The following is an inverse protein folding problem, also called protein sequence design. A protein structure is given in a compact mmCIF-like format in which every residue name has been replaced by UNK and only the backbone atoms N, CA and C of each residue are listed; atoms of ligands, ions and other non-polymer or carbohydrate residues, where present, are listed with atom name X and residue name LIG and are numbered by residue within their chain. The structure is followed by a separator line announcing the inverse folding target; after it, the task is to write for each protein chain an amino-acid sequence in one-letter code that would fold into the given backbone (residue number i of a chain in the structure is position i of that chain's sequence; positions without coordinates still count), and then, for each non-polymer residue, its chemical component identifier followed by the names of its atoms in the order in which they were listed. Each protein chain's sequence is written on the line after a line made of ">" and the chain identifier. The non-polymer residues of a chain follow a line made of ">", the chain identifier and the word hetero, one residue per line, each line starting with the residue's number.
data_IF_435393889432
#
_entry.id   IF_435393889432
#
_cell.length_a   1.000
_cell.length_b   1.000
_cell.length_c   1.000
_cell.angle_alpha   90.00
_cell.angle_beta   90.00
_cell.angle_gamma   90.00
#
_symmetry.space_group_name_H-M   'P 1'
#
loop_
_entity.id
_entity.type
_entity.pdbx_description
1 polymer ?
#
# COMPACT_ATOMS: atom_id res chain seq x y z
N UNK A 1 -18.54 24.80 13.69
CA UNK A 1 -18.80 24.36 12.34
C UNK A 1 -19.23 22.67 12.44
N UNK A 2 -18.15 21.98 13.37
CA UNK A 2 -18.48 20.68 13.88
C UNK A 2 -18.40 20.40 15.36
N UNK A 3 -18.56 19.39 16.17
CA UNK A 3 -18.17 18.83 16.90
C UNK A 3 -16.75 18.40 17.28
N UNK A 4 -16.11 18.38 18.63
CA UNK A 4 -15.15 17.95 18.54
C UNK A 4 -14.72 16.43 18.59
N UNK A 5 -15.82 15.71 18.78
CA UNK A 5 -15.97 14.05 17.77
C UNK A 5 -15.49 14.44 16.18
N UNK A 6 -16.42 14.83 16.02
CA UNK A 6 -16.72 14.57 14.19
C UNK A 6 -15.09 15.36 13.73
N UNK A 7 -14.58 16.36 14.30
CA UNK A 7 -13.92 16.82 14.02
C UNK A 7 -12.57 16.34 14.16
N UNK A 8 -12.49 15.29 15.26
CA UNK A 8 -11.37 14.39 14.88
C UNK A 8 -11.31 13.31 14.15
N UNK A 9 -12.66 12.88 13.79
CA UNK A 9 -12.33 11.51 12.87
C UNK A 9 -12.37 12.39 11.71
N UNK A 10 -12.95 13.47 10.98
CA UNK A 10 -12.05 14.22 9.65
C UNK A 10 -10.66 14.54 10.04
N UNK A 11 -10.16 15.03 10.99
CA UNK A 11 -8.65 14.94 11.18
C UNK A 11 -7.88 13.53 10.65
N UNK A 12 -8.36 12.82 11.37
CA UNK A 12 -7.92 11.14 11.08
C UNK A 12 -8.07 10.66 9.85
N UNK A 13 -9.12 10.73 9.00
CA UNK A 13 -9.30 10.67 7.85
C UNK A 13 -8.21 11.05 6.59
N UNK A 14 -8.01 12.84 7.09
CA UNK A 14 -6.78 13.72 6.36
C UNK A 14 -6.02 12.85 6.54
N UNK A 15 -5.35 12.57 7.50
CA UNK A 15 -4.19 11.72 8.05
C UNK A 15 -3.42 10.52 7.61
N UNK A 16 -4.91 9.48 7.41
CA UNK A 16 -5.00 8.49 6.54
C UNK A 16 -4.47 8.83 4.90
N UNK A 17 -5.00 9.74 4.53
CA UNK A 17 -5.29 10.32 2.97
C UNK A 17 -3.46 10.87 2.90
N UNK A 18 -2.48 11.50 3.88
CA UNK A 18 -1.52 11.62 3.77
C UNK A 18 -0.52 11.17 4.56
N UNK A 19 -1.09 9.91 4.64
CA UNK A 19 0.04 9.05 4.65
C UNK A 19 0.28 7.83 3.60
N UNK A 20 -0.72 7.97 2.71
CA UNK A 20 -0.90 7.30 1.32
C UNK A 20 -0.16 8.34 0.23
N UNK A 21 0.15 9.16 0.46
CA UNK A 21 0.78 9.78 -0.63
C UNK A 21 1.90 9.63 -1.56
N UNK A 22 2.75 8.62 -1.25
CA UNK A 22 3.77 8.13 -1.56
C UNK A 22 3.16 7.15 -2.55
N UNK A 23 2.02 6.08 -2.30
CA UNK A 23 1.53 5.30 -3.08
C UNK A 23 0.55 5.86 -3.89
N UNK A 24 -0.37 6.49 -3.80
CA UNK A 24 -0.58 7.45 -4.89
C UNK A 24 -0.82 8.35 -5.51
N UNK A 25 0.75 9.13 -5.15
CA UNK A 25 1.90 9.93 -6.33
C UNK A 25 2.23 8.88 -7.43
N UNK A 26 2.94 7.42 -6.77
CA UNK A 26 2.94 6.82 -7.45
C UNK A 26 1.92 6.10 -8.92
N UNK A 27 0.52 5.91 -7.94
CA UNK A 27 0.03 5.36 -9.27
C UNK A 27 -0.35 6.55 -10.12
N UNK A 28 -0.57 8.10 -10.11
CA UNK A 28 -0.74 8.96 -10.96
C UNK A 28 0.67 8.92 -11.96
N UNK A 29 2.03 8.67 -11.51
CA UNK A 29 2.88 8.84 -12.57
C UNK A 29 2.35 7.19 -13.70
N UNK A 30 2.23 6.41 -12.68
CA UNK A 30 2.15 4.99 -14.06
C UNK A 30 0.96 5.31 -14.85
N UNK A 31 -0.59 6.16 -14.35
CA UNK A 31 -1.65 6.29 -14.77
C UNK A 31 -0.82 7.06 -15.88
N UNK A 32 0.24 8.41 -15.94
CA UNK A 32 0.34 8.98 -17.21
C UNK A 32 1.52 8.16 -17.74
N UNK A 33 1.93 6.91 -17.49
CA UNK A 33 2.67 5.99 -18.29
C UNK A 33 1.74 5.23 -19.55
N UNK A 34 0.77 4.69 -18.45
CA UNK A 34 0.11 3.11 -18.95
C UNK A 34 -1.52 3.70 -19.25
N UNK A 35 -2.07 4.77 -18.88
CA UNK A 35 -3.41 5.18 -19.21
C UNK A 35 -4.30 4.66 -18.01
N UNK A 36 -3.43 3.49 -16.87
CA UNK A 36 -4.37 3.05 -16.19
C UNK A 36 -4.89 3.82 -14.96
N UNK A 37 -6.35 3.75 -14.63
CA UNK A 37 -6.77 4.38 -13.65
C UNK A 37 -6.30 4.41 -11.96
N UNK A 38 -6.54 5.70 -11.74
CA UNK A 38 -5.73 5.27 -10.18
C UNK A 38 -6.93 4.81 -9.31
N UNK A 39 -7.75 5.29 -9.67
CA UNK A 39 -8.74 4.29 -8.41
C UNK A 39 -9.90 3.71 -9.59
N UNK A 40 -9.95 2.27 -9.34
CA UNK A 40 -10.33 1.04 -10.15
C UNK A 40 -11.17 0.50 -10.01
N UNK A 41 -12.87 0.26 -10.82
CA UNK A 41 -14.00 -0.92 -10.58
C UNK A 41 -13.08 -2.03 -10.36
N UNK A 42 -14.15 -3.21 -9.48
CA UNK A 42 -13.26 -4.39 -9.93
C UNK A 42 -13.11 -4.96 -10.66
N UNK A 43 -13.82 -5.49 -11.13
CA UNK A 43 -14.22 -5.93 -12.65
C UNK A 43 -13.03 -5.31 -13.62
N UNK A 44 -12.45 -4.75 -13.30
CA UNK A 44 -11.23 -3.95 -14.22
C UNK A 44 -10.08 -4.98 -13.78
N UNK A 45 -9.92 -5.15 -12.47
CA UNK A 45 -8.87 -6.08 -11.74
C UNK A 45 -8.71 -7.52 -11.74
N UNK A 46 -10.11 -7.63 -11.47
CA UNK A 46 -10.87 -8.96 -12.04
C UNK A 46 -11.94 -9.46 -12.69
N UNK A 47 -11.60 -9.51 -13.93
CA UNK A 47 -12.53 -9.61 -15.31
C UNK A 47 -12.92 -10.97 -14.94
N UNK A 48 -12.61 -11.96 -14.48
CA UNK A 48 -13.00 -13.74 -14.50
C UNK A 48 -14.20 -13.45 -13.62
N UNK A 49 -14.08 -12.41 -12.35
CA UNK A 49 -14.95 -12.69 -10.74
C UNK A 49 -16.20 -12.43 -11.52
N UNK A 50 -17.31 -12.87 -11.77
CA UNK A 50 -18.81 -12.78 -12.23
C UNK A 50 -19.45 -11.50 -11.19
N UNK A 51 -19.14 -11.99 -9.68
CA UNK A 51 -19.27 -10.93 -8.43
C UNK A 51 -19.15 -9.66 -8.30
N UNK A 52 -17.69 -9.62 -9.10
CA UNK A 52 -17.15 -8.06 -9.30
C UNK A 52 -17.89 -7.32 -10.21
N UNK A 53 -18.21 -7.64 -11.25
CA UNK A 53 -19.07 -7.13 -12.13
C UNK A 53 -20.03 -6.36 -11.74
N UNK A 54 -20.92 -6.21 -11.02
CA UNK A 54 -22.60 -5.13 -10.46
C UNK A 54 -22.15 -4.64 -9.49
N UNK A 55 -20.39 -4.83 -9.14
CA UNK A 55 -19.83 -4.35 -7.03
C UNK A 55 -19.93 -2.69 -7.40
N UNK A 56 -20.54 -1.79 -7.21
CA UNK A 56 -20.33 -0.12 -6.95
C UNK A 56 -20.13 0.18 -6.18
N UNK A 57 -20.28 -0.37 -5.05
CA UNK A 57 -20.16 0.67 -3.59
C UNK A 57 -18.58 -0.28 -2.89
N UNK A 58 -18.18 -0.35 -3.75
CA UNK A 58 -16.49 -0.40 -3.47
C UNK A 58 -15.72 -0.59 -4.23
N UNK A 59 -14.21 0.28 -4.69
CA UNK A 59 -13.23 0.03 -5.29
C UNK A 59 -11.67 -0.25 -4.69
N UNK A 60 -11.06 -0.32 -5.97
CA UNK A 60 -9.28 -0.33 -5.52
C UNK A 60 -9.11 1.29 -5.59
N UNK A 61 -7.44 1.44 -4.89
CA UNK A 61 -6.63 2.18 -5.66
C UNK A 61 -5.87 2.08 -5.76
N UNK A 62 -5.39 1.61 -7.26
CA UNK A 62 -4.07 0.68 -8.01
C UNK A 62 -4.63 -0.72 -7.55
N UNK A 63 -3.59 -1.13 -7.72
CA UNK A 63 -4.01 -2.98 -7.57
C UNK A 63 -3.73 -3.32 -6.28
N UNK A 64 -3.67 -2.62 -5.38
CA UNK A 64 -3.37 -2.86 -3.98
C UNK A 64 -4.36 -2.60 -2.90
N UNK A 65 -5.20 -1.83 -2.41
CA UNK A 65 -5.92 -1.16 -2.00
C UNK A 65 -7.14 -1.07 -2.27
N UNK A 66 -7.87 -2.19 -1.95
CA UNK A 66 -9.48 -2.10 -1.28
C UNK A 66 -10.06 -1.07 -0.84
N UNK A 67 -11.28 -0.46 -0.86
CA UNK A 67 -11.94 0.42 -0.04
C UNK A 67 -13.08 0.33 -0.59
N UNK A 68 -13.75 0.59 0.97
CA UNK A 68 -15.33 0.54 0.78
C UNK A 68 -15.82 1.77 2.02
N UNK A 69 -16.14 2.51 1.70
CA UNK A 69 -16.60 3.59 2.57
C UNK A 69 -18.46 3.35 2.76
N UNK A 70 -18.74 3.62 4.25
CA UNK A 70 -19.76 3.19 4.71
C UNK A 70 -20.42 4.49 4.04
N UNK A 71 -21.45 4.50 3.33
CA UNK A 71 -22.76 5.41 2.44
C UNK A 71 -24.03 5.91 3.27
N UNK A 72 -24.54 4.37 4.14
CA UNK A 72 -25.87 4.23 4.32
C UNK A 72 -25.48 5.22 5.79
N UNK A 73 -26.75 5.47 6.65
CA UNK A 73 -26.91 6.05 7.64
C UNK A 73 -26.97 5.09 8.66
N UNK A 74 -26.68 4.99 10.03
CA UNK A 74 -26.88 4.64 11.28
C UNK A 74 -26.59 3.18 10.96
N UNK A 75 -25.42 2.89 9.95
CA UNK A 75 -25.01 0.89 10.10
C UNK A 75 -23.96 1.25 10.93
N UNK A 76 -23.90 -0.02 11.72
CA UNK A 76 -22.81 -0.43 12.16
C UNK A 76 -21.75 -1.61 12.09
N UNK A 77 -22.53 -2.21 11.18
CA UNK A 77 -21.49 -3.10 10.03
C UNK A 77 -22.05 -2.97 8.69
N UNK A 78 -21.19 -3.41 7.66
CA UNK A 78 -21.09 -3.18 6.42
C UNK A 78 -20.71 -4.54 5.82
N UNK A 79 -21.34 -4.79 4.23
CA UNK A 79 -21.13 -6.01 4.01
C UNK A 79 -19.75 -5.75 2.80
N UNK A 80 -18.58 -6.10 2.71
CA UNK A 80 -17.74 -5.61 1.61
C UNK A 80 -17.13 -7.13 0.90
N UNK A 81 -17.19 -6.92 -0.50
CA UNK A 81 -16.87 -8.19 -1.17
C UNK A 81 -15.51 -8.32 -1.31
N UNK A 82 -15.08 -9.46 -1.48
CA UNK A 82 -13.52 -9.76 -1.43
C UNK A 82 -13.41 -10.43 -3.28
N UNK A 83 -12.76 -9.68 -3.62
CA UNK A 83 -13.07 -9.64 -4.98
C UNK A 83 -11.36 -10.88 -5.34
N UNK A 84 -11.34 -11.73 -6.17
CA UNK A 84 -10.29 -12.76 -6.74
C UNK A 84 -10.30 -14.30 -6.20
N UNK A 85 -9.38 -14.95 -6.98
CA UNK A 85 -9.56 -16.59 -7.12
C UNK A 85 -9.35 -16.93 -5.03
N UNK A 86 -8.90 -18.22 -4.91
CA UNK A 86 -8.91 -18.65 -3.60
C UNK A 86 -7.86 -18.43 -3.34
N UNK A 87 -6.55 -18.42 -3.82
CA UNK A 87 -5.47 -18.05 -3.39
C UNK A 87 -4.97 -16.38 -2.99
N UNK A 88 -5.75 -15.46 -3.37
CA UNK A 88 -6.31 -14.17 -3.14
C UNK A 88 -6.18 -14.06 -2.02
N UNK A 89 -5.27 -13.52 -0.99
CA UNK A 89 -5.48 -13.30 0.57
C UNK A 89 -5.81 -11.13 0.48
N UNK A 90 -6.21 -10.93 1.20
CA UNK A 90 -6.92 -9.69 1.47
C UNK A 90 -6.81 -9.37 3.21
N UNK A 91 -5.92 -8.61 3.28
CA UNK A 91 -5.17 -7.92 4.61
C UNK A 91 -5.81 -6.29 5.18
N UNK A 92 -6.66 -6.46 6.44
CA UNK A 92 -7.40 -5.52 6.94
C UNK A 92 -6.10 -4.39 7.28
N UNK A 93 -6.27 -3.23 7.11
CA UNK A 93 -5.58 -2.37 7.19
C UNK A 93 -5.16 -2.02 8.41
N UNK A 94 -6.35 -1.90 9.02
CA UNK A 94 -5.92 -1.46 10.81
C UNK A 94 -5.86 -2.61 11.54
N UNK A 95 -6.56 -4.16 11.43
CA UNK A 95 -5.99 -4.89 12.63
C UNK A 95 -5.23 -5.87 11.99
N UNK A 96 -4.74 -5.93 10.43
CA UNK A 96 -3.59 -6.78 10.22
C UNK A 96 -3.71 -8.31 9.71
N UNK A 97 -5.39 -8.60 9.96
CA UNK A 97 -6.16 -10.11 9.61
C UNK A 97 -6.48 -9.82 8.48
N UNK A 98 -6.02 -11.48 8.01
CA UNK A 98 -6.26 -11.80 6.63
C UNK A 98 -7.67 -12.22 6.95
N UNK A 99 -7.98 -11.95 5.35
CA UNK A 99 -9.06 -12.73 4.78
C UNK A 99 -9.34 -12.82 3.47
N UNK A 100 -9.78 -14.46 3.10
CA UNK A 100 -9.77 -15.06 1.57
C UNK A 100 -10.48 -14.74 0.77
N UNK A 101 -10.63 -14.48 -0.10
CA UNK A 101 -11.24 -14.43 -1.47
C UNK A 101 -11.82 -15.73 -2.07
N UNK A 102 -12.84 -15.91 -2.88
CA UNK A 102 -13.49 -14.66 -3.04
C UNK A 102 -14.75 -15.09 -1.93
N UNK A 103 -15.75 -13.87 -1.76
CA UNK A 103 -16.34 -13.77 -1.17
C UNK A 103 -17.26 -12.44 -0.01
N UNK A 104 -18.06 -12.64 -0.11
CA UNK A 104 -18.34 -11.43 1.43
C UNK A 104 -18.22 -11.25 2.47
N UNK A 105 -17.55 -10.48 3.14
CA UNK A 105 -17.15 -10.44 4.75
C UNK A 105 -17.84 -9.26 5.49
N UNK A 106 -18.20 -9.60 6.27
CA UNK A 106 -18.97 -8.36 7.53
C UNK A 106 -17.72 -7.65 8.22
N UNK A 107 -17.56 -6.08 8.29
CA UNK A 107 -16.63 -5.12 8.52
C UNK A 107 -17.35 -4.27 9.10
N UNK A 108 -16.55 -3.45 10.40
CA UNK A 108 -17.00 -2.61 11.19
C UNK A 108 -17.20 -1.32 10.23
N UNK A 109 -18.56 -0.40 10.29
CA UNK A 109 -18.71 0.12 9.75
C UNK A 109 -19.09 1.05 10.60
N UNK A 110 -18.50 1.52 11.32
CA UNK A 110 -18.48 2.49 12.59
C UNK A 110 -18.26 3.97 11.95
N UNK A 111 -18.45 5.08 12.46
CA UNK A 111 -17.98 6.42 11.17
C UNK A 111 -16.47 6.35 12.16
N UNK A 112 -15.82 5.86 12.74
CA UNK A 112 -14.28 5.69 13.27
C UNK A 112 -13.41 5.86 12.31
N UNK A 113 -13.86 4.80 11.24
CA UNK A 113 -12.61 4.25 9.73
C UNK A 113 -13.34 3.72 8.95
N UNK A 114 -12.74 4.62 7.91
CA UNK A 114 -13.47 3.43 6.72
C UNK A 114 -12.56 2.24 6.38
N UNK A 115 -13.37 1.01 6.19
CA UNK A 115 -12.92 -0.38 5.65
C UNK A 115 -11.77 -0.51 5.03
N UNK A 116 -10.78 -0.74 4.65
CA UNK A 116 -9.49 -0.67 4.02
C UNK A 116 -8.96 -1.90 3.71
N UNK A 117 -9.16 -3.05 2.73
CA UNK A 117 -8.20 -3.52 2.73
C UNK A 117 -6.77 -4.34 1.72
N UNK A 118 -5.29 -4.20 2.03
CA UNK A 118 -4.36 -4.62 1.28
C UNK A 118 -4.25 -6.07 0.38
N UNK A 119 -4.32 -6.02 -0.29
CA UNK A 119 -4.67 -7.50 -2.02
C UNK A 119 -2.88 -8.15 -1.50
N UNK A 120 -3.27 -9.36 -1.10
CA UNK A 120 -1.68 -9.94 -0.48
C UNK A 120 -1.16 -10.03 -1.94
N UNK A 121 0.14 -10.24 -1.89
CA UNK A 121 1.02 -9.68 -3.58
C UNK A 121 1.38 -8.27 -3.29
N UNK A 122 1.11 -7.65 -2.82
CA UNK A 122 1.42 -6.14 -3.23
C UNK A 122 2.30 -5.62 -2.19
N UNK A 123 3.11 -4.28 -2.24
CA UNK A 123 3.84 -3.72 -1.39
C UNK A 123 3.16 -2.24 -1.52
N UNK A 124 2.93 -1.41 -0.45
CA UNK A 124 2.43 -0.11 -0.12
C UNK A 124 3.74 0.73 0.47
N UNK A 125 3.80 1.69 -0.27
CA UNK A 125 4.67 2.84 0.44
C UNK A 125 4.24 3.81 0.66
N UNK A 126 4.42 3.99 2.22
CA UNK A 126 3.65 5.30 3.39
C UNK A 126 4.75 5.76 3.92
N UNK A 127 3.78 7.28 4.32
CA UNK A 127 5.04 8.20 5.45
C UNK A 127 4.31 8.09 6.48
N UNK A 128 4.70 7.60 7.23
CA UNK A 128 4.14 7.88 8.81
C UNK A 128 3.95 8.96 9.66
N UNK A 129 5.07 9.95 9.34
CA UNK A 129 4.96 10.99 10.34
C UNK A 129 3.82 12.19 9.83
N UNK A 130 3.04 12.41 10.56
CA UNK A 130 2.09 13.29 10.55
C UNK A 130 2.57 14.71 10.35
N UNK A 131 2.48 15.25 9.29
CA UNK A 131 2.65 16.54 8.95
C UNK A 131 1.38 17.49 8.47
N UNK A 132 1.60 19.13 8.66
CA UNK A 132 0.82 20.12 8.13
C UNK A 132 0.15 19.99 6.75
N UNK A 133 1.27 20.07 5.89
CA UNK A 133 1.08 19.70 4.39
C UNK A 133 1.95 18.79 3.42
N UNK A 134 1.97 18.72 2.50
CA UNK A 134 2.46 17.28 1.49
C UNK A 134 3.72 17.76 1.60
N UNK A 135 4.31 19.10 1.38
CA UNK A 135 5.56 19.87 0.74
C UNK A 135 6.60 19.32 1.79
N UNK A 136 6.07 19.45 3.26
CA UNK A 136 6.46 19.42 4.76
C UNK A 136 6.62 17.88 4.85
N UNK A 137 6.29 16.88 3.81
CA UNK A 137 6.86 15.61 4.05
C UNK A 137 7.41 14.76 3.09
N UNK A 138 8.08 15.96 2.04
CA UNK A 138 8.68 15.97 0.69
C UNK A 138 10.23 14.70 1.91
N UNK A 139 10.98 15.03 2.52
CA UNK A 139 11.72 14.59 3.13
C UNK A 139 11.88 13.33 4.25
N UNK A 140 10.36 13.48 4.63
CA UNK A 140 9.80 12.24 5.09
C UNK A 140 10.30 10.93 5.12
N UNK A 141 10.86 9.84 5.77
CA UNK A 141 11.19 8.31 5.28
C UNK A 141 10.32 7.90 5.22
N UNK A 142 10.37 6.35 4.30
CA UNK A 142 8.73 5.49 3.98
C UNK A 142 9.05 4.45 5.09
N UNK A 143 7.78 4.23 4.98
CA UNK A 143 7.43 2.66 5.31
C UNK A 143 6.78 2.01 4.29
N UNK A 144 7.55 0.92 4.02
CA UNK A 144 6.70 -0.08 2.96
C UNK A 144 6.44 -1.46 3.96
N UNK A 145 4.93 -1.06 3.61
CA UNK A 145 4.11 -2.43 3.98
C UNK A 145 3.98 -3.74 3.34
N UNK A 146 4.27 -4.61 3.45
CA UNK A 146 4.37 -5.65 2.48
C UNK A 146 3.23 -6.62 2.53
N UNK A 147 2.31 -6.94 1.89
CA UNK A 147 1.56 -8.35 2.33
C UNK A 147 1.60 -9.36 1.85
N UNK A 148 1.96 -10.10 2.15
CA UNK A 148 2.68 -11.74 1.57
C UNK A 148 1.80 -12.51 0.31
N UNK A 149 2.02 -12.67 -0.62
CA UNK A 149 0.68 -13.69 -1.18
C UNK A 149 0.92 -15.32 -0.39
N UNK A 150 -0.24 -15.74 -0.58
CA UNK A 150 -0.25 -16.95 -0.70
C UNK A 150 -0.17 -17.95 -1.75
N UNK A 151 0.60 -17.42 -2.25
CA UNK A 151 1.39 -18.72 -3.11
C UNK A 151 2.29 -19.69 -2.90
N UNK A 152 2.89 -20.03 -3.45
CA UNK A 152 4.33 -20.75 -3.46
C UNK A 152 5.28 -20.44 -2.67
N UNK A 153 5.50 -19.09 -3.13
CA UNK A 153 6.66 -18.10 -3.21
C UNK A 153 6.53 -17.15 -2.15
N UNK A 154 5.51 -16.41 -1.52
CA UNK A 154 4.86 -15.61 -0.99
C UNK A 154 5.24 -14.52 -1.66
N UNK A 155 4.88 -14.26 -2.98
CA UNK A 155 5.67 -13.21 -3.69
C UNK A 155 5.06 -11.83 -3.26
N UNK A 156 5.66 -10.75 -3.42
CA UNK A 156 4.98 -9.50 -3.14
C UNK A 156 5.53 -8.47 -3.99
N UNK A 157 4.41 -7.51 -4.64
CA UNK A 157 5.72 -6.34 -5.16
C UNK A 157 5.21 -5.27 -5.09
N UNK A 158 5.63 -4.18 -4.89
CA UNK A 158 5.48 -2.24 -4.99
C UNK A 158 6.52 -1.62 -6.09
N UNK A 159 5.76 -0.46 -6.33
CA UNK A 159 6.81 0.54 -6.71
C UNK A 159 6.75 2.12 -5.84
N UNK A 160 7.77 2.73 -5.82
CA UNK A 160 7.75 4.05 -5.50
C UNK A 160 8.18 5.05 -6.87
N UNK A 161 7.56 6.08 -7.08
CA UNK A 161 8.17 7.15 -7.62
C UNK A 161 7.90 8.24 -7.07
N UNK A 162 9.42 9.28 -7.34
CA UNK A 162 9.65 10.44 -6.69
C UNK A 162 10.44 11.10 -7.45
N UNK A 163 9.48 12.64 -7.38
CA UNK A 163 10.59 13.99 -8.13
C UNK A 163 10.53 15.02 -7.16
N UNK A 164 10.74 16.11 -8.08
CA UNK A 164 10.39 17.60 -7.34
C UNK A 164 8.74 17.99 -6.70
N UNK A 165 7.71 17.05 -8.04
CA UNK A 165 6.51 17.31 -7.44
C UNK A 165 5.94 18.40 -8.12
N UNK A 166 6.33 19.64 -8.77
CA UNK A 166 6.45 21.02 -8.62
C UNK A 166 6.38 20.85 -10.49
N UNK A 167 7.46 20.59 -11.10
CA UNK A 167 8.01 21.16 -12.41
C UNK A 167 8.33 20.45 -13.45
N UNK A 168 8.68 20.60 -14.50
CA UNK A 168 8.91 19.50 -15.68
C UNK A 168 9.91 19.12 -15.90
N UNK A 169 10.97 18.76 -14.37
CA UNK A 169 12.29 18.61 -14.91
C UNK A 169 12.37 17.00 -14.91
N UNK A 170 11.53 16.12 -13.99
CA UNK A 170 10.92 14.71 -14.62
C UNK A 170 11.52 14.30 -16.07
N UNK A 171 11.00 15.73 -17.20
CA UNK A 171 10.77 15.05 -18.71
C UNK A 171 12.65 15.02 -18.67
N UNK A 172 13.44 15.19 -17.68
CA UNK A 172 14.97 15.66 -18.06
C UNK A 172 15.82 14.48 -17.06
N UNK A 173 14.85 13.34 -16.74
CA UNK A 173 15.36 12.39 -15.46
C UNK A 173 15.43 13.27 -14.03
N UNK A 174 15.23 14.04 -13.73
CA UNK A 174 14.96 14.22 -12.56
C UNK A 174 14.06 13.83 -11.79
N UNK A 175 13.81 12.59 -11.38
CA UNK A 175 13.06 11.71 -10.72
C UNK A 175 13.83 10.23 -10.38
N UNK A 176 12.82 9.56 -9.18
CA UNK A 176 13.59 7.90 -9.61
C UNK A 176 12.08 7.22 -9.76
N UNK A 177 11.94 6.11 -10.33
CA UNK A 177 11.54 4.45 -9.81
C UNK A 177 11.75 3.38 -9.76
N UNK A 178 11.48 2.86 -8.57
CA UNK A 178 12.00 2.00 -8.17
C UNK A 178 10.62 0.93 -7.87
N UNK A 179 11.07 -0.01 -8.00
CA UNK A 179 10.42 -1.45 -7.43
C UNK A 179 11.05 -2.44 -6.52
N UNK A 180 10.16 -2.67 -5.55
CA UNK A 180 10.53 -3.41 -4.63
C UNK A 180 9.77 -4.85 -4.55
N UNK A 181 10.48 -6.19 -4.38
CA UNK A 181 9.78 -7.27 -4.42
C UNK A 181 10.45 -7.97 -3.37
N UNK A 182 9.43 -8.27 -2.41
CA UNK A 182 9.83 -9.49 -1.26
C UNK A 182 9.62 -10.77 -1.95
N UNK A 183 10.10 -11.67 -1.70
CA UNK A 183 9.54 -13.45 -1.95
C UNK A 183 10.73 -14.16 -0.95
N UNK A 184 9.87 -15.70 -0.99
CA UNK A 184 10.53 -16.51 -0.38
C UNK A 184 11.78 -17.63 -0.91
N UNK A 185 12.90 -17.49 -0.18
CA UNK A 185 13.96 -18.21 -1.00
C UNK A 185 14.30 -19.78 -0.30
N UNK A 186 13.37 -19.82 0.84
CA UNK A 186 13.54 -20.78 1.17
C UNK A 186 12.72 -21.07 2.82
N UNK A 187 12.29 -22.29 3.13
CA UNK A 187 11.46 -22.12 4.41
C UNK A 187 11.42 -21.08 5.01
N UNK A 188 12.85 -20.89 5.75
CA UNK A 188 13.01 -19.90 6.71
C UNK A 188 14.43 -18.60 6.30
N UNK A 189 14.13 -18.46 4.85
CA UNK A 189 14.51 -17.49 3.96
C UNK A 189 13.75 -16.67 3.51
N UNK A 190 13.51 -15.03 3.40
CA UNK A 190 13.03 -14.02 2.78
C UNK A 190 13.76 -12.98 2.75
N UNK A 191 13.29 -12.81 1.28
CA UNK A 191 14.65 -11.17 0.62
C UNK A 191 13.30 -10.41 0.50
N UNK A 192 13.78 -9.18 0.61
CA UNK A 192 13.42 -8.01 -0.38
C UNK A 192 14.48 -7.11 -0.40
N UNK A 193 14.23 -6.82 -2.24
CA UNK A 193 15.27 -6.59 -2.99
C UNK A 193 14.55 -5.52 -3.33
N UNK A 194 15.38 -4.24 -3.86
CA UNK A 194 14.75 -3.00 -4.53
C UNK A 194 15.86 -3.06 -6.12
N UNK A 195 14.65 -2.63 -6.87
CA UNK A 195 15.06 -2.42 -8.44
C UNK A 195 15.09 -0.75 -8.93
N UNK A 196 16.13 -0.48 -9.42
CA UNK A 196 15.76 0.78 -10.06
C UNK A 196 14.98 -0.07 -11.32
N UNK A 197 13.56 0.57 -12.11
CA UNK A 197 12.82 0.51 -13.09
C UNK A 197 13.06 1.59 -14.11
N UNK A 198 13.51 2.60 -14.22
CA UNK A 198 13.95 3.11 -15.21
C UNK A 198 15.61 4.34 -15.02
N UNK A 199 16.76 3.99 -15.95
CA UNK A 199 17.71 4.21 -15.10
C UNK A 199 18.31 5.37 -15.71
N UNK A 200 16.76 6.43 -16.48
CA UNK A 200 17.16 7.62 -16.68
C UNK A 200 16.84 8.61 -15.52
N UNK A 201 15.85 8.16 -14.85
CA UNK A 201 15.71 8.53 -13.14
C UNK A 201 17.37 8.80 -12.35
N UNK A 202 17.34 9.99 -12.32
CA UNK A 202 18.42 9.99 -11.87
C UNK A 202 18.85 11.07 -10.46
N UNK A 203 17.80 11.43 -9.64
CA UNK A 203 17.25 11.52 -8.72
C UNK A 203 17.40 11.42 -7.40
N UNK A 204 19.02 12.10 -6.82
CA UNK A 204 19.62 12.05 -5.53
C UNK A 204 18.25 12.56 -4.40
N UNK A 205 18.34 11.62 -3.41
CA UNK A 205 17.07 12.07 -2.57
C UNK A 205 17.97 10.93 -1.00
N UNK A 206 17.79 11.91 0.50
CA UNK A 206 18.26 10.97 1.73
C UNK A 206 17.23 10.66 1.93
N UNK A 207 15.87 10.38 1.40
CA UNK A 207 15.01 10.05 2.05
C UNK A 207 15.14 8.46 2.21
N UNK A 208 15.27 7.89 3.45
CA UNK A 208 15.51 6.83 3.98
C UNK A 208 13.55 5.50 3.76
N UNK A 209 13.97 4.63 3.79
CA UNK A 209 13.50 3.59 4.34
C UNK A 209 13.76 2.80 5.50
N UNK A 210 12.52 3.85 6.44
CA UNK A 210 12.75 3.52 8.08
C UNK A 210 12.38 2.40 8.80
N UNK A 211 11.48 1.75 7.61
CA UNK A 211 10.59 0.79 8.48
C UNK A 211 9.84 -0.25 7.21
N UNK A 212 9.89 -1.39 7.75
CA UNK A 212 9.01 -2.50 6.56
C UNK A 212 8.49 -2.97 7.84
N UNK A 213 7.17 -3.30 7.61
CA UNK A 213 5.80 -4.40 7.94
C UNK A 213 5.64 -5.32 6.96
N UNK A 214 5.55 -6.47 7.69
CA UNK A 214 5.48 -7.29 6.92
C UNK A 214 3.84 -8.63 7.41
N UNK A 215 2.85 -8.26 6.24
CA UNK A 215 1.52 -9.06 6.68
C UNK A 215 1.46 -10.39 6.39
N UNK A 216 1.03 -11.32 7.02
CA UNK A 216 1.41 -12.86 6.80
C UNK A 216 2.22 -14.00 6.76
N UNK A 217 2.95 -13.09 7.83
CA UNK A 217 4.26 -13.94 7.85
C UNK A 217 3.87 -15.15 8.90
N UNK A 218 4.81 -16.39 8.59
CA UNK A 218 3.89 -17.56 9.64
C UNK A 218 5.36 -17.62 10.66
N UNK A 219 6.04 -17.34 10.54
CA UNK A 219 7.28 -17.17 11.34
C UNK A 219 7.92 -15.63 11.89
N UNK A 220 8.01 -15.10 13.54
CA UNK A 220 8.65 -14.04 13.57
C UNK A 220 9.96 -14.31 13.01
N UNK A 221 10.79 -13.46 12.14
CA UNK A 221 11.89 -13.23 11.75
C UNK A 221 12.92 -12.84 13.34
N UNK A 222 13.79 -14.11 13.24
CA UNK A 222 15.08 -13.77 14.25
C UNK A 222 16.43 -13.38 13.84
N UNK A 223 16.32 -13.44 12.48
CA UNK A 223 17.84 -12.17 12.55
C UNK A 223 17.13 -11.73 11.34
N UNK A 224 18.10 -10.04 10.91
CA UNK A 224 17.95 -9.39 9.37
C UNK A 224 19.18 -9.15 9.36
N UNK A 225 19.39 -8.95 8.28
CA UNK A 225 20.81 -8.58 7.44
C UNK A 225 20.29 -7.60 6.68
N UNK A 226 20.77 -6.70 6.63
CA UNK A 226 20.92 -5.43 5.06
C UNK A 226 21.50 -5.07 4.84
N UNK A 227 22.04 -5.23 3.03
CA UNK A 227 22.99 -5.25 2.48
C UNK A 227 22.59 -4.00 1.99
N UNK A 228 23.94 -2.96 1.61
CA UNK A 228 23.98 -1.63 0.18
C UNK A 228 24.64 -2.02 -0.35
N UNK A 229 24.69 -1.97 -1.70
CA UNK A 229 25.45 -1.99 -2.42
C UNK A 229 27.02 -2.96 -2.14
N UNK A 230 26.40 -4.30 -1.55
CA UNK A 230 26.93 -5.63 -1.65
C UNK A 230 27.73 -6.02 -0.27
N UNK A 231 27.66 -4.62 0.64
CA UNK A 231 28.12 -4.85 2.51
C UNK A 231 26.72 -4.80 2.94
N UNK A 232 27.27 -5.62 4.10
CA UNK A 232 26.42 -5.86 5.33
C UNK A 232 26.15 -4.71 6.01
N UNK A 233 25.23 -4.12 6.40
CA UNK A 233 25.01 -3.17 7.33
C UNK A 233 24.01 -3.36 8.65
N UNK A 234 24.76 -3.15 9.74
CA UNK A 234 24.09 -3.54 11.07
C UNK A 234 23.50 -1.98 11.42
N UNK A 235 21.96 -2.32 10.88
CA UNK A 235 20.89 -1.12 11.68
C UNK A 235 20.39 -1.83 13.17
N UNK A 236 20.17 -0.85 14.26
CA UNK A 236 18.95 -1.41 14.90
C UNK A 236 17.72 -1.76 14.67
N UNK A 237 16.98 -2.62 14.11
CA UNK A 237 16.12 -2.64 14.12
C UNK A 237 14.95 -2.82 15.04
N UNK A 238 13.68 -2.02 15.25
CA UNK A 238 12.97 -2.35 15.70
C UNK A 238 11.69 -3.39 15.72
N UNK A 239 11.56 -4.88 16.01
CA UNK A 239 10.30 -5.09 15.83
C UNK A 239 8.96 -4.86 16.55
N UNK A 240 7.98 -4.56 15.82
CA UNK A 240 6.77 -4.14 16.24
C UNK A 240 5.80 -5.10 15.29
#
# INVERSE_FOLDING_TARGET
>A
LFSEKTTALIRDAIRQRYSFLPYWYTLFYEHMLTGKPVMRPLWAEFPDDENALDEEREWLVGPALLVRPVMEPDVTTISLYLPGRRNVMWYDWATNKPKPAPGAVYVNGSMESVPRLQRGGTIIPVRERIRRASTLMRNDPITLYIAASYNKDNLANGTIYMDDGETFNYKKGEYLYWAFIYKKVSDQLYTITAKNLDKNGKLETDVLIEKIVIRGVRYFPMNVHIYLDGWLIYWLLLFL
#
